data_IF_754946098419
#
_entry.id   IF_754946098419
#
_cell.length_a   1.000
_cell.length_b   1.000
_cell.length_c   1.000
_cell.angle_alpha   90.00
_cell.angle_beta   90.00
_cell.angle_gamma   90.00
#
_symmetry.space_group_name_H-M   'P 1'
#
loop_
_entity.id
_entity.type
_entity.pdbx_description
1 polymer ?
#
# COMPACT_ATOMS: atom_id res chain seq x y z
N UNK A 1 -14.10 31.67 9.02
CA UNK A 1 -12.68 31.12 10.57
C UNK A 1 -13.47 29.47 10.85
N UNK A 2 -13.19 28.76 9.84
CA UNK A 2 -14.09 27.14 9.99
C UNK A 2 -12.41 26.26 9.99
N UNK A 3 -12.21 26.30 11.09
CA UNK A 3 -11.42 25.07 11.62
C UNK A 3 -11.10 23.77 11.09
N UNK A 4 -10.72 23.45 9.90
CA UNK A 4 -10.61 22.02 10.16
C UNK A 4 -9.73 21.28 10.58
N UNK A 5 -10.10 20.10 11.71
CA UNK A 5 -9.48 19.47 12.31
C UNK A 5 -8.61 18.21 11.81
N UNK A 6 -7.31 18.48 11.88
CA UNK A 6 -6.52 17.26 10.76
C UNK A 6 -6.10 16.61 11.98
N UNK A 7 -6.72 14.91 12.00
CA UNK A 7 -6.70 13.71 12.80
C UNK A 7 -4.88 13.68 12.34
N UNK A 8 -3.91 14.18 13.37
CA UNK A 8 -2.95 13.29 12.93
C UNK A 8 -2.45 12.24 14.12
N UNK A 9 -2.22 10.50 13.31
CA UNK A 9 -2.22 10.24 14.33
C UNK A 9 -0.61 10.27 14.38
N UNK A 10 -0.50 10.54 15.75
CA UNK A 10 0.86 10.32 16.07
C UNK A 10 1.11 8.89 15.63
N UNK A 11 2.31 8.39 15.49
CA UNK A 11 3.07 7.11 15.02
C UNK A 11 3.62 7.37 16.25
N UNK A 12 3.25 6.47 17.10
CA UNK A 12 4.24 6.55 18.33
C UNK A 12 5.73 5.64 18.00
N UNK A 13 6.81 5.57 18.38
CA UNK A 13 8.01 5.28 18.02
C UNK A 13 8.42 3.82 17.93
N UNK A 14 8.46 3.57 16.86
CA UNK A 14 8.69 2.28 16.77
C UNK A 14 10.74 2.48 16.25
N UNK A 15 11.50 2.96 17.18
CA UNK A 15 12.84 2.74 17.21
C UNK A 15 13.49 1.54 16.57
N UNK A 16 13.62 1.18 15.42
CA UNK A 16 14.64 -0.02 14.46
C UNK A 16 15.15 0.79 13.63
N UNK A 17 16.13 1.32 14.20
CA UNK A 17 17.54 0.84 14.06
C UNK A 17 18.40 -0.71 13.63
N UNK A 18 17.79 -0.65 12.49
CA UNK A 18 17.98 -1.64 11.36
C UNK A 18 18.17 -1.27 9.95
N UNK A 19 18.95 -0.78 9.36
CA UNK A 19 19.75 -0.67 8.19
C UNK A 19 18.83 -1.13 6.78
N UNK A 20 17.83 -0.77 6.43
CA UNK A 20 16.79 -0.68 5.69
C UNK A 20 16.67 0.88 5.06
N UNK A 21 16.45 1.54 4.02
CA UNK A 21 16.51 2.95 4.08
C UNK A 21 15.09 2.86 4.15
N UNK A 22 14.31 3.73 5.07
CA UNK A 22 13.73 4.08 5.22
C UNK A 22 12.96 5.13 4.51
N UNK A 23 11.93 4.81 3.78
CA UNK A 23 11.27 5.30 2.54
C UNK A 23 10.96 6.53 3.89
N UNK A 24 11.91 7.67 3.59
CA UNK A 24 10.63 8.75 4.44
C UNK A 24 9.60 9.29 3.68
N UNK A 25 8.28 8.57 5.04
CA UNK A 25 6.92 9.17 4.35
C UNK A 25 6.63 10.19 4.15
N UNK A 26 7.55 10.90 4.23
CA UNK A 26 7.80 12.42 3.24
C UNK A 26 7.84 12.30 1.80
N UNK A 27 8.33 11.13 1.27
CA UNK A 27 8.89 11.27 -0.15
C UNK A 27 7.83 10.18 -0.87
N UNK A 28 6.76 9.60 -0.39
CA UNK A 28 5.70 8.90 -1.01
C UNK A 28 4.71 9.59 -1.23
N UNK A 29 3.91 10.07 -2.20
CA UNK A 29 3.14 10.36 -2.95
C UNK A 29 1.53 9.24 -3.09
N UNK A 30 0.66 9.31 -1.72
CA UNK A 30 -0.62 8.39 -1.41
C UNK A 30 -1.39 9.32 -2.46
N UNK A 31 -2.32 8.18 -3.35
CA UNK A 31 -3.12 8.73 -4.09
C UNK A 31 -4.51 7.59 -3.72
N UNK A 32 -6.04 8.44 -3.50
CA UNK A 32 -6.99 7.49 -3.15
C UNK A 32 -7.76 7.31 -4.75
N UNK A 33 -8.09 6.87 -5.37
CA UNK A 33 -9.05 6.32 -6.03
C UNK A 33 -10.22 5.90 -6.13
N UNK A 34 -11.58 6.19 -6.02
CA UNK A 34 -12.56 4.71 -5.94
C UNK A 34 -13.71 5.55 -6.84
N UNK A 35 -13.91 4.11 -7.94
CA UNK A 35 -15.05 4.23 -8.79
C UNK A 35 -15.90 3.64 -8.05
N UNK A 36 -17.42 4.59 -8.01
CA UNK A 36 -18.07 4.39 -7.77
C UNK A 36 -19.61 3.49 -8.73
N UNK A 37 -18.88 3.93 -9.69
CA UNK A 37 -19.77 3.20 -10.63
C UNK A 37 -19.68 1.36 -10.13
N UNK A 38 -18.35 0.87 -10.25
CA UNK A 38 -18.04 -0.57 -10.08
C UNK A 38 -17.74 -0.62 -8.60
N UNK A 39 -17.53 0.25 -7.93
CA UNK A 39 -17.56 -0.55 -6.40
C UNK A 39 -15.62 -0.47 -5.74
N UNK A 40 -15.13 -0.31 -7.12
CA UNK A 40 -13.45 -0.39 -6.65
C UNK A 40 -12.59 0.76 -5.98
N UNK A 41 -12.17 0.50 -5.54
CA UNK A 41 -10.98 0.95 -4.82
C UNK A 41 -9.35 1.19 -5.24
N UNK A 42 -9.07 2.04 -5.50
CA UNK A 42 -7.47 1.84 -5.77
C UNK A 42 -6.34 2.43 -4.90
N UNK A 43 -5.57 2.70 -4.04
CA UNK A 43 -4.54 3.01 -3.66
C UNK A 43 -3.13 3.17 -4.14
N UNK A 44 -2.60 3.97 -4.91
CA UNK A 44 -1.59 4.27 -4.97
C UNK A 44 -0.76 4.87 -4.51
N UNK A 45 0.21 4.39 -4.25
CA UNK A 45 1.48 4.94 -3.54
C UNK A 45 3.06 5.18 -4.50
N UNK A 46 3.46 6.39 -4.65
CA UNK A 46 4.26 6.11 -5.50
C UNK A 46 5.38 7.17 -5.00
N UNK A 47 6.75 6.55 -5.35
CA UNK A 47 7.83 7.01 -4.95
C UNK A 47 9.03 6.85 -5.94
N UNK A 48 9.88 8.40 -5.52
CA UNK A 48 11.05 8.55 -6.63
C UNK A 48 12.50 7.99 -5.85
N UNK A 49 13.62 7.18 -6.55
CA UNK A 49 14.56 7.10 -5.79
C UNK A 49 15.49 8.43 -5.68
N UNK A 50 15.09 9.65 -6.00
CA UNK A 50 15.89 10.80 -5.95
C UNK A 50 14.87 11.46 -5.18
N UNK A 51 15.13 12.33 -4.41
CA UNK A 51 14.74 13.48 -3.77
C UNK A 51 14.27 15.01 -4.63
N UNK A 52 14.84 14.85 -5.86
CA UNK A 52 14.33 16.39 -6.63
C UNK A 52 14.83 15.24 -7.41
N UNK A 53 14.00 14.76 -8.18
CA UNK A 53 13.99 14.01 -9.74
C UNK A 53 13.72 15.09 -10.55
N UNK A 54 13.91 15.36 -11.36
CA UNK A 54 13.50 16.18 -12.88
C UNK A 54 12.42 16.10 -13.10
N UNK A 55 11.37 16.43 -13.54
CA UNK A 55 9.69 16.31 -13.35
C UNK A 55 9.73 15.31 -14.85
N UNK A 56 10.57 14.92 -15.69
CA UNK A 56 10.57 13.64 -16.51
C UNK A 56 11.04 12.54 -16.07
N UNK A 57 11.80 12.19 -14.63
CA UNK A 57 12.00 10.99 -14.05
C UNK A 57 11.08 10.21 -13.63
N UNK A 58 11.00 9.17 -13.88
CA UNK A 58 9.42 8.24 -13.80
C UNK A 58 9.89 7.41 -11.86
N UNK A 59 8.09 7.56 -11.75
CA UNK A 59 8.36 7.33 -10.09
C UNK A 59 7.81 6.27 -10.48
N UNK A 60 8.30 5.01 -9.23
CA UNK A 60 8.06 4.15 -8.92
C UNK A 60 6.40 4.05 -8.40
N UNK A 61 5.79 2.77 -8.85
CA UNK A 61 4.25 3.13 -8.08
C UNK A 61 4.01 1.84 -8.00
N UNK A 62 3.28 1.48 -6.58
CA UNK A 62 2.33 0.65 -6.59
C UNK A 62 1.17 0.75 -6.44
N UNK A 63 0.33 0.18 -6.93
CA UNK A 63 -1.36 0.37 -7.02
C UNK A 63 -2.12 -0.90 -6.58
N UNK A 64 -2.36 -0.77 -5.12
CA UNK A 64 -2.79 -1.67 -4.38
C UNK A 64 -4.97 -1.26 -4.93
N UNK A 65 -5.38 -2.62 -6.10
CA UNK A 65 -6.65 -2.56 -5.83
C UNK A 65 -8.05 -3.22 -5.68
N UNK A 66 -9.13 -3.01 -4.71
CA UNK A 66 -9.58 -4.18 -4.10
C UNK A 66 -11.07 -3.36 -4.32
N UNK A 67 -12.37 -4.39 -4.05
CA UNK A 67 -13.67 -3.48 -3.82
C UNK A 67 -14.22 -3.32 -2.59
N UNK A 68 -15.21 -2.66 -2.26
CA UNK A 68 -15.82 -1.86 -1.77
C UNK A 68 -15.96 -3.23 -0.41
N UNK A 69 -16.71 -4.36 -0.67
CA UNK A 69 -17.05 -5.66 -0.08
C UNK A 69 -15.98 -6.41 0.49
N UNK A 70 -14.74 -6.39 -0.42
CA UNK A 70 -13.58 -7.02 0.33
C UNK A 70 -12.93 -5.84 1.72
N UNK A 71 -12.72 -4.39 0.92
CA UNK A 71 -12.28 -3.70 1.71
C UNK A 71 -13.09 -3.84 3.71
N UNK A 72 -14.79 -3.80 3.34
CA UNK A 72 -15.54 -4.30 4.58
C UNK A 72 -15.23 -5.31 5.19
N UNK A 73 -14.53 -6.67 4.51
CA UNK A 73 -14.47 -7.79 4.86
C UNK A 73 -13.04 -7.98 5.63
N UNK A 74 -11.86 -6.66 5.01
CA UNK A 74 -10.46 -6.34 5.49
C UNK A 74 -10.50 -5.56 7.05
N UNK A 75 -12.01 -4.90 7.39
CA UNK A 75 -12.15 -3.70 8.26
C UNK A 75 -12.55 -4.98 9.44
N UNK A 76 -13.23 -6.08 8.96
CA UNK A 76 -13.39 -7.19 10.25
C UNK A 76 -12.67 -7.69 10.45
N UNK A 77 -11.30 -8.07 9.97
CA UNK A 77 -10.59 -9.11 10.23
C UNK A 77 -9.68 -8.41 11.80
N UNK A 78 -9.71 -9.80 12.82
CA UNK A 78 -8.65 -9.12 13.92
C UNK A 78 -6.98 -9.02 13.50
N UNK A 79 -6.76 -8.09 14.17
CA UNK A 79 -5.11 -7.86 13.61
C UNK A 79 -3.89 -8.47 13.46
N UNK A 80 -4.39 -9.97 14.56
CA UNK A 80 -3.03 -10.77 13.68
C UNK A 80 -3.80 -11.74 12.64
N UNK A 81 -4.41 -11.29 12.21
CA UNK A 81 -5.22 -11.97 10.68
C UNK A 81 -4.62 -10.68 9.29
N UNK A 82 -5.30 -9.43 10.18
CA UNK A 82 -4.54 -8.21 9.41
C UNK A 82 -3.28 -8.39 8.67
N UNK A 83 -2.14 -8.54 9.78
CA UNK A 83 -1.09 -8.76 9.77
C UNK A 83 -0.28 -9.95 8.94
N UNK A 84 -1.30 -10.99 9.03
CA UNK A 84 -0.74 -12.63 7.73
C UNK A 84 -1.74 -11.35 6.17
N UNK A 85 -2.17 -11.06 6.25
CA UNK A 85 -2.48 -10.33 4.92
C UNK A 85 -1.67 -9.23 4.51
N UNK A 86 -1.19 -8.24 5.09
CA UNK A 86 -0.24 -7.89 5.27
C UNK A 86 1.35 -8.76 4.41
N UNK A 87 1.88 -9.23 5.45
CA UNK A 87 2.86 -10.51 5.06
C UNK A 87 2.33 -11.49 3.02
N UNK A 88 1.41 -11.51 2.93
CA UNK A 88 1.02 -12.12 1.82
C UNK A 88 0.62 -10.89 0.78
N UNK A 89 0.66 -9.83 0.94
CA UNK A 89 0.87 -8.84 0.06
C UNK A 89 1.82 -8.46 -0.16
N UNK A 90 2.89 -8.25 0.87
CA UNK A 90 4.29 -8.08 0.77
C UNK A 90 4.76 -9.24 -0.02
N UNK A 91 4.95 -10.49 0.04
CA UNK A 91 5.66 -11.90 -1.08
C UNK A 91 4.98 -11.57 -1.70
N UNK A 92 3.87 -10.86 -2.44
CA UNK A 92 3.56 -11.30 -3.67
C UNK A 92 4.22 -9.47 -4.20
N UNK A 93 4.00 -8.30 -3.62
CA UNK A 93 4.67 -7.51 -4.53
C UNK A 93 5.94 -8.22 -4.50
N UNK A 94 6.80 -8.46 -4.03
CA UNK A 94 8.56 -9.28 -4.13
C UNK A 94 8.34 -9.70 -5.30
N UNK A 95 7.14 -11.07 -5.19
CA UNK A 95 7.77 -11.98 -6.08
C UNK A 95 7.60 -11.03 -7.91
N UNK A 96 6.88 -10.28 -7.79
CA UNK A 96 6.44 -9.18 -8.76
C UNK A 96 7.57 -8.57 -9.21
N UNK A 97 8.26 -8.24 -8.22
CA UNK A 97 9.20 -6.88 -8.67
C UNK A 97 10.35 -7.46 -8.90
N UNK A 98 10.90 -8.68 -8.61
CA UNK A 98 11.46 -9.74 -8.75
C UNK A 98 11.68 -10.04 -10.62
N UNK A 99 10.32 -10.55 -10.90
CA UNK A 99 9.69 -10.64 -12.03
C UNK A 99 10.25 -9.47 -13.75
N UNK A 100 9.97 -7.87 -13.03
CA UNK A 100 9.67 -7.07 -13.82
C UNK A 100 11.10 -6.42 -13.83
N UNK A 101 11.45 -5.90 -15.56
CA UNK A 101 12.63 -5.23 -16.28
C UNK A 101 12.89 -4.23 -15.29
N UNK A 102 14.06 -3.74 -14.30
CA UNK A 102 14.75 -2.79 -13.61
C UNK A 102 14.37 -1.57 -13.92
N UNK A 103 13.36 -1.28 -15.29
CA UNK A 103 13.29 0.32 -15.51
C UNK A 103 11.92 0.78 -15.48
N UNK A 104 11.20 1.82 -14.40
CA UNK A 104 10.40 2.07 -14.48
C UNK A 104 9.00 1.46 -14.20
N UNK A 105 8.40 1.35 -12.88
CA UNK A 105 7.21 0.16 -12.89
C UNK A 105 6.19 0.61 -12.25
N UNK A 106 4.97 0.85 -12.79
CA UNK A 106 3.93 0.68 -11.94
C UNK A 106 3.08 -0.85 -11.76
N UNK A 107 3.05 -1.26 -10.24
CA UNK A 107 3.31 -2.60 -9.90
C UNK A 107 1.51 -2.42 -9.77
N UNK A 108 0.81 -3.39 -10.21
CA UNK A 108 -0.60 -3.30 -9.92
C UNK A 108 -0.73 -4.87 -9.21
N UNK A 109 -1.59 -4.64 -8.01
CA UNK A 109 -1.16 -5.70 -7.02
C UNK A 109 -3.09 -5.99 -7.04
N UNK A 110 -3.78 -6.67 -7.07
CA UNK A 110 -5.46 -6.58 -6.52
C UNK A 110 -5.66 -7.57 -4.98
N UNK A 111 -6.59 -7.50 -4.48
CA UNK A 111 -6.50 -8.09 -2.73
C UNK A 111 -7.63 -8.42 -3.21
N UNK A 112 -7.99 -9.43 -3.00
CA UNK A 112 -8.78 -10.45 -3.40
C UNK A 112 -9.46 -11.30 -2.01
N UNK A 113 -10.83 -11.54 -2.23
CA UNK A 113 -11.13 -12.47 -0.81
C UNK A 113 -10.68 -13.95 -0.37
N UNK A 114 -9.77 -14.60 -1.65
CA UNK A 114 -9.58 -15.56 -1.50
C UNK A 114 -8.24 -15.10 -0.90
N UNK A 115 -7.63 -14.10 -1.03
CA UNK A 115 -6.08 -14.03 0.40
C UNK A 115 -6.79 -13.59 1.58
N UNK A 116 -7.96 -12.67 1.66
CA UNK A 116 -8.11 -12.54 2.91
C UNK A 116 -8.60 -14.02 3.32
N UNK A 117 -9.45 -15.25 2.98
CA UNK A 117 -9.74 -16.07 3.32
C UNK A 117 -8.22 -17.28 3.72
N UNK A 118 -7.13 -17.11 2.75
CA UNK A 118 -5.99 -17.40 2.72
C UNK A 118 -5.10 -17.27 4.31
N UNK A 119 -5.75 -15.89 4.37
CA UNK A 119 -4.60 -15.58 5.49
C UNK A 119 -5.56 -15.79 6.96
N UNK A 120 -6.63 -16.12 6.91
CA UNK A 120 -7.75 -16.39 7.86
C UNK A 120 -7.36 -18.30 8.08
N UNK A 121 -6.95 -19.08 7.08
CA UNK A 121 -6.68 -20.52 7.45
C UNK A 121 -5.50 -20.54 7.98
N UNK A 122 -4.37 -19.62 7.98
CA UNK A 122 -2.93 -19.66 8.01
C UNK A 122 -2.55 -20.14 10.07
N UNK A 123 -3.93 -20.32 10.61
CA UNK A 123 -4.11 -20.27 12.20
C UNK A 123 -3.33 -21.58 12.57
#
# INVERSE_FOLDING_TARGET
MQSHSRIWLENDEIDNDADGDMIDADDLDTTVHVDVSTGRIMFQAAWAEAADPPPETARHSVVLVLDCDTMERYADLDESTRMRVHAILHATVEDLLERLPDEHVTLTVELTDAMLDAARRLQ
#
